data_IF_177507072206
#
_entry.id   IF_177507072206
#
_cell.length_a   1.000
_cell.length_b   1.000
_cell.length_c   1.000
_cell.angle_alpha   90.00
_cell.angle_beta   90.00
_cell.angle_gamma   90.00
#
_symmetry.space_group_name_H-M   'P 1'
#
loop_
_entity.id
_entity.type
_entity.pdbx_description
1 polymer ?
#
# COMPACT_ATOMS: atom_id res chain seq x y z
N UNK A 1 -10.64 -11.22 -53.69
CA UNK A 1 -10.22 -11.86 -55.31
C UNK A 1 -8.76 -12.09 -55.55
N UNK A 2 -8.72 -13.28 -55.98
CA UNK A 2 -7.42 -14.32 -55.59
C UNK A 2 -6.49 -13.75 -56.62
N UNK A 3 -5.28 -12.82 -56.38
CA UNK A 3 -4.01 -12.81 -57.25
C UNK A 3 -3.23 -13.89 -56.62
N UNK A 4 -2.85 -14.80 -56.95
CA UNK A 4 -1.30 -15.47 -57.18
C UNK A 4 -0.19 -14.52 -57.59
N UNK A 5 0.88 -14.24 -57.34
CA UNK A 5 2.10 -13.60 -57.32
C UNK A 5 3.07 -13.61 -56.80
N UNK A 6 3.98 -14.04 -57.04
CA UNK A 6 5.39 -14.13 -56.43
C UNK A 6 6.51 -13.40 -56.46
N UNK A 7 6.17 -12.37 -54.85
CA UNK A 7 6.62 -11.41 -54.45
C UNK A 7 7.23 -11.70 -53.39
N UNK A 8 8.74 -11.28 -52.95
CA UNK A 8 9.18 -11.07 -51.49
C UNK A 8 8.44 -10.87 -50.00
N UNK A 9 8.78 -11.64 -48.83
CA UNK A 9 8.31 -11.06 -47.78
C UNK A 9 7.83 -10.05 -47.62
N UNK A 10 6.75 -10.18 -47.44
CA UNK A 10 5.62 -8.85 -47.49
C UNK A 10 4.74 -8.75 -46.50
N UNK A 11 5.10 -7.71 -45.64
CA UNK A 11 3.91 -7.33 -44.45
C UNK A 11 2.35 -7.68 -44.80
N UNK A 12 1.78 -8.02 -43.83
CA UNK A 12 0.95 -8.39 -44.19
C UNK A 12 -0.37 -6.91 -43.73
N UNK A 13 -0.84 -6.45 -44.95
CA UNK A 13 -1.56 -5.12 -44.17
C UNK A 13 -2.89 -5.42 -43.21
N UNK A 14 -3.15 -4.41 -42.35
CA UNK A 14 -3.81 -4.78 -41.32
C UNK A 14 -3.98 -5.57 -40.01
N UNK A 15 -2.61 -6.17 -40.10
CA UNK A 15 -1.92 -6.72 -38.92
C UNK A 15 -0.92 -5.89 -38.01
N UNK A 16 -0.77 -4.97 -38.22
CA UNK A 16 -0.33 -4.05 -37.30
C UNK A 16 -1.18 -3.54 -35.65
N UNK A 17 0.19 -3.83 -34.92
CA UNK A 17 -0.67 -3.68 -33.72
C UNK A 17 0.51 -2.98 -32.93
N UNK A 18 -0.32 -1.17 -32.32
CA UNK A 18 0.40 -0.05 -31.67
C UNK A 18 0.24 -0.47 -30.10
N UNK A 19 1.65 -0.52 -29.15
CA UNK A 19 1.34 -0.93 -28.17
C UNK A 19 1.98 0.46 -27.49
N UNK A 20 1.94 0.72 -26.01
CA UNK A 20 2.24 2.18 -25.52
C UNK A 20 2.44 1.45 -24.10
N UNK A 21 3.86 1.87 -23.10
CA UNK A 21 4.22 1.78 -22.16
C UNK A 21 4.86 2.96 -21.51
N UNK A 22 4.83 3.23 -20.23
CA UNK A 22 4.96 4.05 -19.41
C UNK A 22 6.41 3.93 -19.35
N UNK A 23 7.83 4.95 -19.23
CA UNK A 23 8.73 4.87 -18.24
C UNK A 23 8.45 5.28 -16.97
N UNK A 24 8.89 4.72 -15.97
CA UNK A 24 8.84 5.46 -14.64
C UNK A 24 10.38 5.80 -13.99
N UNK A 25 10.84 6.81 -13.49
CA UNK A 25 11.33 7.28 -13.10
C UNK A 25 11.28 7.39 -11.64
N UNK A 26 11.87 7.43 -10.42
CA UNK A 26 11.84 6.81 -8.90
C UNK A 26 12.95 6.98 -8.24
N UNK A 27 12.86 8.29 -7.57
CA UNK A 27 13.92 8.68 -6.27
C UNK A 27 13.58 8.25 -5.29
N UNK A 28 14.17 8.19 -4.09
CA UNK A 28 13.53 8.03 -2.68
C UNK A 28 13.14 9.14 -2.26
N UNK A 29 13.55 10.51 -2.65
CA UNK A 29 12.69 11.95 -2.10
C UNK A 29 11.68 11.77 -2.95
N UNK A 30 11.39 11.16 -3.96
CA UNK A 30 9.74 11.10 -4.45
C UNK A 30 8.66 10.89 -3.33
N UNK A 31 9.06 10.39 -2.67
CA UNK A 31 7.92 10.02 -1.45
C UNK A 31 8.52 11.12 -0.08
N UNK A 32 7.28 12.21 0.68
CA UNK A 32 7.66 12.21 2.42
C UNK A 32 6.95 11.52 2.78
N UNK A 33 7.30 10.73 4.27
CA UNK A 33 6.00 9.94 5.03
C UNK A 33 6.35 10.39 6.13
N UNK A 34 5.12 10.94 7.31
CA UNK A 34 5.36 11.17 8.32
C UNK A 34 4.62 10.12 9.11
N UNK A 35 4.87 9.97 10.41
CA UNK A 35 3.68 9.21 10.88
C UNK A 35 3.75 10.10 12.59
N UNK A 36 2.91 10.10 12.89
CA UNK A 36 2.20 11.50 13.85
C UNK A 36 1.60 10.47 15.08
N UNK A 37 1.74 10.27 16.20
CA UNK A 37 1.21 10.15 17.37
C UNK A 37 -0.22 10.71 17.52
N UNK A 38 -1.08 10.30 18.08
CA UNK A 38 -2.25 10.97 18.47
C UNK A 38 -2.10 11.38 20.04
N UNK A 39 -2.33 12.37 20.09
CA UNK A 39 -1.81 12.94 21.52
C UNK A 39 -3.06 12.87 22.97
N UNK A 40 -2.64 12.69 23.88
CA UNK A 40 -3.71 12.54 24.93
C UNK A 40 -4.40 11.30 24.89
N UNK A 41 -3.96 10.17 24.88
CA UNK A 41 -4.29 8.42 24.77
C UNK A 41 -3.81 8.30 26.68
N UNK A 42 -5.20 7.65 26.76
CA UNK A 42 -5.33 7.00 28.19
C UNK A 42 -5.72 5.73 28.15
N UNK A 43 -4.83 5.44 29.45
CA UNK A 43 -5.24 3.50 29.78
C UNK A 43 -5.99 3.23 30.34
N UNK A 44 -6.77 2.00 29.91
CA UNK A 44 -7.87 1.56 30.32
C UNK A 44 -9.21 2.09 29.63
N UNK A 45 -8.85 3.00 28.92
CA UNK A 45 -10.17 3.14 27.61
C UNK A 45 -9.91 3.40 26.12
N UNK A 46 -9.20 1.86 26.29
CA UNK A 46 -8.94 1.59 24.69
C UNK A 46 -9.96 0.91 24.26
N UNK A 47 -10.64 1.26 22.85
CA UNK A 47 -11.59 0.58 22.39
C UNK A 47 -11.16 -0.18 20.63
N UNK A 48 -12.14 -0.62 19.98
CA UNK A 48 -11.61 -1.11 18.72
C UNK A 48 -12.03 0.09 18.22
N UNK A 49 -11.25 0.44 16.93
CA UNK A 49 -11.31 1.31 16.16
C UNK A 49 -10.50 2.58 16.87
N UNK A 50 -9.89 2.82 17.62
CA UNK A 50 -9.22 4.17 18.19
C UNK A 50 -8.13 4.35 17.96
N UNK A 51 -8.18 5.84 16.74
CA UNK A 51 -6.99 5.96 16.47
C UNK A 51 -6.06 5.84 17.67
N UNK A 52 -4.44 5.43 17.24
CA UNK A 52 -3.99 5.50 18.22
C UNK A 52 -2.06 6.71 17.20
N UNK A 53 -1.96 6.55 16.15
CA UNK A 53 -1.53 7.18 15.30
C UNK A 53 -1.80 7.56 13.50
N UNK A 54 -1.44 8.51 12.75
CA UNK A 54 -1.82 9.15 11.35
C UNK A 54 -0.39 8.80 10.83
N UNK A 55 -0.39 7.77 9.66
CA UNK A 55 0.42 7.85 8.93
C UNK A 55 -0.10 8.61 7.56
N UNK A 56 0.77 9.83 7.33
CA UNK A 56 0.93 10.46 5.72
C UNK A 56 1.97 10.24 4.71
N UNK A 57 1.50 10.11 3.82
CA UNK A 57 2.18 9.54 2.51
C UNK A 57 1.98 11.00 1.32
N UNK A 58 3.15 11.29 1.01
CA UNK A 58 2.42 13.00 0.13
C UNK A 58 3.61 12.45 -0.95
N UNK A 59 3.07 12.35 -2.39
CA UNK A 59 3.97 13.11 -3.41
C UNK A 59 3.31 13.81 -4.75
N UNK A 60 4.08 14.03 -5.08
CA UNK A 60 3.99 15.03 -6.80
C UNK A 60 3.31 14.17 -7.91
N UNK A 61 4.38 12.62 -7.80
CA UNK A 61 4.45 11.58 -9.03
C UNK A 61 4.30 10.52 -8.73
N UNK A 62 4.21 10.17 -7.66
CA UNK A 62 3.57 8.47 -6.77
C UNK A 62 2.06 8.65 -6.93
N UNK A 63 1.30 7.63 -7.77
CA UNK A 63 -0.19 7.69 -7.17
C UNK A 63 -0.51 6.62 -6.04
N UNK A 64 0.13 5.66 -5.46
CA UNK A 64 0.16 5.21 -4.50
C UNK A 64 1.24 4.56 -4.09
N UNK A 65 1.17 4.11 -2.77
CA UNK A 65 2.36 3.74 -2.08
C UNK A 65 2.18 1.96 -1.28
N UNK A 66 2.96 1.22 -0.97
CA UNK A 66 2.93 0.45 -0.07
C UNK A 66 2.73 0.47 1.35
N UNK A 67 2.41 -0.35 2.89
CA UNK A 67 2.49 0.12 3.90
C UNK A 67 2.37 -1.21 4.19
N UNK A 68 3.19 -1.75 5.36
CA UNK A 68 3.11 -2.88 6.39
C UNK A 68 3.59 -2.30 7.71
N UNK A 69 2.86 -2.95 8.97
CA UNK A 69 3.66 -3.06 10.12
C UNK A 69 4.67 -4.22 10.14
N UNK A 70 5.81 -3.74 11.05
CA UNK A 70 6.81 -4.22 11.22
C UNK A 70 7.10 -4.87 13.11
N UNK A 71 6.93 -5.78 13.38
CA UNK A 71 6.68 -6.68 14.65
C UNK A 71 7.21 -7.90 14.43
N UNK A 72 7.38 -8.26 15.77
CA UNK A 72 7.79 -9.36 15.90
C UNK A 72 6.40 -10.50 15.78
N UNK A 73 5.39 -10.30 15.53
CA UNK A 73 3.94 -10.79 15.63
C UNK A 73 3.25 -9.76 14.48
N UNK A 74 3.12 -10.15 13.20
CA UNK A 74 2.31 -9.75 12.25
C UNK A 74 1.10 -10.69 12.55
N UNK A 75 -0.25 -9.62 11.90
CA UNK A 75 -1.45 -11.08 11.63
C UNK A 75 -1.56 -10.43 10.43
N UNK A 76 -2.28 -11.61 9.79
CA UNK A 76 -2.87 -11.80 8.25
C UNK A 76 -1.62 -11.61 7.20
N UNK A 77 -1.79 -12.17 6.29
CA UNK A 77 -0.52 -11.92 4.97
C UNK A 77 -0.20 -10.59 4.29
N UNK A 78 -1.35 -9.57 4.65
CA UNK A 78 -0.83 -8.25 4.23
C UNK A 78 0.04 -7.25 5.31
N UNK A 79 0.33 -7.54 6.13
CA UNK A 79 1.17 -6.97 7.57
C UNK A 79 0.03 -6.01 7.60
N UNK A 80 -1.07 -6.25 7.72
CA UNK A 80 -2.17 -4.74 7.92
C UNK A 80 -2.15 -4.87 9.17
N UNK A 81 -2.56 -5.85 10.40
CA UNK A 81 -2.49 -5.72 11.63
C UNK A 81 -1.09 -6.20 11.77
N UNK A 82 -0.91 -5.98 13.75
CA UNK A 82 0.25 -6.47 14.42
C UNK A 82 0.28 -5.64 15.66
N UNK A 83 1.24 -6.57 16.27
CA UNK A 83 1.09 -6.90 17.80
C UNK A 83 2.37 -5.79 18.06
N UNK A 84 2.30 -4.76 19.18
CA UNK A 84 2.94 -4.20 19.49
C UNK A 84 3.24 -4.42 21.29
N UNK A 85 4.41 -4.39 21.98
CA UNK A 85 4.68 -4.80 23.10
C UNK A 85 4.76 -3.63 23.97
N UNK A 86 4.82 -2.98 24.79
CA UNK A 86 4.93 -2.25 25.59
C UNK A 86 6.40 -2.16 26.27
N UNK A 87 7.43 -1.08 26.45
CA UNK A 87 8.61 -1.15 26.75
C UNK A 87 8.46 -1.35 28.41
N UNK A 88 7.65 -0.77 29.14
CA UNK A 88 7.70 -1.27 30.55
C UNK A 88 7.02 -2.17 30.82
N UNK A 89 5.52 -2.05 30.54
CA UNK A 89 5.09 -3.32 31.66
C UNK A 89 5.04 -5.17 30.31
N UNK A 90 5.25 -4.69 29.60
CA UNK A 90 5.60 -6.20 28.93
C UNK A 90 4.24 -6.56 27.87
N UNK A 91 3.10 -5.66 28.56
CA UNK A 91 1.40 -5.86 28.06
C UNK A 91 1.88 -5.22 26.56
N UNK A 92 0.69 -6.15 25.98
CA UNK A 92 1.02 -5.91 24.45
C UNK A 92 -0.43 -5.27 23.77
N UNK A 93 -0.88 -5.10 23.07
CA UNK A 93 -1.55 -4.41 22.30
C UNK A 93 -1.78 -4.57 20.70
N UNK A 94 -2.91 -5.08 20.24
CA UNK A 94 -3.31 -5.26 18.50
C UNK A 94 -3.22 -4.02 18.17
N UNK A 95 -2.54 -3.82 16.71
CA UNK A 95 -2.92 -2.30 16.15
C UNK A 95 -3.02 -3.02 14.95
N UNK A 96 -3.57 -2.25 13.56
CA UNK A 96 -3.96 -1.84 12.44
C UNK A 96 -4.44 -0.91 11.71
N UNK A 97 -4.41 -0.82 10.34
CA UNK A 97 -4.76 0.05 9.09
C UNK A 97 -6.03 0.08 9.70
N UNK A 98 -6.32 1.35 10.15
CA UNK A 98 -8.30 1.70 9.70
C UNK A 98 -8.61 1.09 8.70
N UNK A 99 -9.73 0.39 8.55
CA UNK A 99 -10.46 -0.16 7.27
C UNK A 99 -10.76 1.03 6.79
N UNK A 100 -10.48 2.10 6.70
CA UNK A 100 -11.37 3.15 5.53
C UNK A 100 -10.85 3.04 4.58
N UNK A 101 -12.20 2.56 3.71
CA UNK A 101 -12.38 1.86 2.16
C UNK A 101 -12.37 3.13 1.24
N UNK A 102 -11.73 4.10 1.59
CA UNK A 102 -11.25 5.11 0.75
C UNK A 102 -10.30 5.39 -0.02
N UNK A 103 -9.17 5.01 0.46
CA UNK A 103 -7.87 4.73 0.37
C UNK A 103 -6.92 3.80 0.06
N UNK A 104 -7.54 2.97 -0.02
CA UNK A 104 -7.23 1.11 0.42
C UNK A 104 -7.02 0.81 -1.38
N UNK A 105 -6.47 0.32 -1.89
CA UNK A 105 -6.43 0.04 -3.29
C UNK A 105 -6.00 -1.94 -3.73
N UNK A 106 -6.27 -2.26 -2.56
CA UNK A 106 -6.12 -3.92 -1.98
C UNK A 106 -4.42 -4.34 -1.96
N UNK A 107 -4.70 -5.61 -1.93
CA UNK A 107 -3.30 -5.95 -1.15
C UNK A 107 -2.26 -6.59 -2.98
N UNK A 108 -1.39 -6.04 -3.25
CA UNK A 108 -0.03 -6.49 -3.73
C UNK A 108 0.72 -7.29 -3.74
N UNK A 109 1.26 -8.43 -4.49
CA UNK A 109 2.66 -9.44 -3.96
C UNK A 109 3.62 -8.41 -4.23
N UNK A 110 4.84 -8.21 -3.43
CA UNK A 110 5.97 -7.69 -4.23
C UNK A 110 7.09 -8.90 -3.16
N UNK A 111 7.76 -9.69 -4.32
CA UNK A 111 9.21 -10.27 -3.58
C UNK A 111 8.40 -11.60 -2.41
N UNK A 112 6.87 -12.24 -3.13
CA UNK A 112 6.58 -13.12 -2.30
C UNK A 112 5.52 -12.80 -0.89
N UNK A 113 5.64 -11.55 -0.38
CA UNK A 113 5.08 -10.58 0.39
C UNK A 113 4.02 -9.71 0.02
N UNK A 114 2.95 -9.97 0.77
CA UNK A 114 1.61 -9.16 0.38
C UNK A 114 1.76 -7.95 1.25
N UNK A 115 1.45 -6.88 0.47
CA UNK A 115 1.57 -5.36 0.72
C UNK A 115 -0.16 -4.73 0.96
N UNK A 116 -0.03 -3.79 2.06
CA UNK A 116 -1.43 -3.20 1.74
C UNK A 116 -1.14 -2.08 1.18
N UNK A 117 -1.54 -1.74 -0.04
CA UNK A 117 -1.64 0.07 -0.86
C UNK A 117 -2.58 1.10 -0.66
N UNK A 118 -2.39 1.84 -1.03
CA UNK A 118 -3.29 2.93 -0.46
C UNK A 118 -2.80 4.40 -1.58
N UNK A 119 -3.31 5.45 -1.86
CA UNK A 119 -4.08 6.74 -2.27
C UNK A 119 -2.35 7.41 -1.64
N UNK A 120 -1.22 7.96 -2.13
CA UNK A 120 -0.75 8.96 -2.08
C UNK A 120 -1.79 10.16 -1.76
N UNK A 121 -1.03 11.07 -0.58
CA UNK A 121 -1.99 12.84 -0.39
C UNK A 121 -3.02 12.15 0.40
N UNK A 122 -3.52 11.15 0.51
CA UNK A 122 -4.77 10.57 1.77
C UNK A 122 -3.88 9.88 2.91
N UNK A 123 -4.23 10.61 4.01
CA UNK A 123 -3.76 10.06 5.18
C UNK A 123 -4.13 7.70 5.42
N UNK A 124 -3.95 7.75 6.16
CA UNK A 124 -3.99 6.27 6.76
C UNK A 124 -3.32 6.66 8.71
N UNK A 125 -5.08 5.99 9.20
CA UNK A 125 -4.98 6.32 10.39
C UNK A 125 -4.48 4.38 10.98
N UNK A 126 -3.86 4.51 12.23
CA UNK A 126 -3.52 3.35 13.15
C UNK A 126 -3.97 3.17 14.13
N UNK A 127 -4.62 2.09 14.29
CA UNK A 127 -6.43 2.05 15.04
C UNK A 127 -5.72 0.96 15.75
N UNK A 128 -6.46 1.00 17.68
CA UNK A 128 -6.38 -0.28 18.10
C UNK A 128 -7.34 -1.23 17.40
N UNK A 129 -6.93 -2.45 17.18
CA UNK A 129 -8.23 -3.66 16.45
C UNK A 129 -7.90 -4.45 18.03
N UNK A 130 -9.22 -5.58 17.58
CA UNK A 130 -9.58 -6.83 18.34
C UNK A 130 -10.06 -6.90 19.69
N UNK A 131 -10.56 -5.41 20.25
CA UNK A 131 -10.93 -5.80 21.89
C UNK A 131 -12.25 -6.45 21.74
#
# INVERSE_FOLDING_TARGET
>A
MMAASCYAAGFLPDTEQQKSVDISFAAPESLTVSLEQVPGLMAGRGHDGMDIAKLTVSSASIQEFGARGVSGSILGSAGSEWKITGKNSGESILVGFSTNVATAKGPKMWNGETWSTFDTNAPVNIVITGD
#
